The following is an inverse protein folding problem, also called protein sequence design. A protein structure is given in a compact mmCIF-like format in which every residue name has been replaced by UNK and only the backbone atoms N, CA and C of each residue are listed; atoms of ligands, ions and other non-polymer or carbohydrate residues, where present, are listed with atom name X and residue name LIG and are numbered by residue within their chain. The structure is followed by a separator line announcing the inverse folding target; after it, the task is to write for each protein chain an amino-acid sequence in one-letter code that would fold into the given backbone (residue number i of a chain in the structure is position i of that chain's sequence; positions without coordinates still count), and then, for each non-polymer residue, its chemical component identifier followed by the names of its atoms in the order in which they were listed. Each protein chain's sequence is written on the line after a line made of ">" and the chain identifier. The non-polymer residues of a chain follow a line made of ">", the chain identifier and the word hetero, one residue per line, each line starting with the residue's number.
data_IF_579642318249
#
_entry.id   IF_579642318249
#
_cell.length_a   1.000
_cell.length_b   1.000
_cell.length_c   1.000
_cell.angle_alpha   90.00
_cell.angle_beta   90.00
_cell.angle_gamma   90.00
#
_symmetry.space_group_name_H-M   'P 1'
#
loop_
_entity.id
_entity.type
_entity.pdbx_description
1 polymer ?
#
# COMPACT_ATOMS: atom_id res chain seq x y z
N UNK A 1 -11.23 19.43 -1.29
CA UNK A 1 -10.10 18.73 -1.82
C UNK A 1 -9.11 17.95 -1.06
N UNK A 2 -9.17 17.63 0.36
CA UNK A 2 -8.71 16.63 1.00
C UNK A 2 -9.19 15.36 1.11
N UNK A 3 -10.64 15.53 0.71
CA UNK A 3 -11.33 14.18 1.32
C UNK A 3 -11.10 13.40 -0.36
N UNK A 4 -11.05 13.77 -1.52
CA UNK A 4 -10.57 12.62 -3.11
C UNK A 4 -9.26 12.55 -2.67
N UNK A 5 -8.25 13.21 -2.16
CA UNK A 5 -6.92 12.70 -1.76
C UNK A 5 -6.72 11.33 -0.54
N UNK A 6 -7.55 11.67 0.23
CA UNK A 6 -7.47 10.40 1.59
C UNK A 6 -8.61 9.01 1.18
N UNK A 7 -9.32 9.31 0.24
CA UNK A 7 -10.33 8.01 -0.91
C UNK A 7 -9.00 7.46 -1.76
N UNK A 8 -8.61 8.55 -2.67
CA UNK A 8 -7.56 7.25 -3.32
C UNK A 8 -6.40 7.20 -2.68
N UNK A 9 -5.70 7.52 -1.26
CA UNK A 9 -4.60 7.07 -0.70
C UNK A 9 -5.52 5.76 0.01
N UNK A 10 -6.76 5.80 0.13
CA UNK A 10 -7.17 4.70 1.47
C UNK A 10 -7.48 3.29 0.10
N UNK A 11 -7.77 3.85 -0.95
CA UNK A 11 -7.88 2.60 -2.35
C UNK A 11 -6.47 2.36 -2.88
N UNK A 12 -5.76 2.87 -2.58
CA UNK A 12 -4.24 2.49 -3.71
C UNK A 12 -3.37 1.44 -2.25
N UNK A 13 -3.88 2.46 -1.26
CA UNK A 13 -3.43 0.94 -0.07
C UNK A 13 -4.30 -0.33 -0.19
N UNK A 14 -5.43 0.16 -0.42
CA UNK A 14 -6.25 -1.38 -0.44
C UNK A 14 -5.90 -2.28 -1.52
N UNK A 15 -5.57 -1.64 -2.57
CA UNK A 15 -4.43 -2.52 -3.67
C UNK A 15 -3.30 -3.03 -3.12
N UNK A 16 -2.88 -2.35 -2.49
CA UNK A 16 -1.44 -3.54 -1.49
C UNK A 16 -1.66 -4.41 -0.85
N UNK A 17 -2.69 -4.60 -0.47
CA UNK A 17 -3.25 -5.59 0.48
C UNK A 17 -3.25 -6.96 -0.63
N UNK A 18 -3.78 -7.02 -1.65
CA UNK A 18 -3.52 -8.32 -2.66
C UNK A 18 -2.02 -8.59 -2.97
N UNK A 19 -0.98 -7.97 -2.57
CA UNK A 19 0.42 -8.33 -1.90
C UNK A 19 0.84 -9.32 -1.18
N UNK A 20 0.24 -8.63 0.05
CA UNK A 20 0.07 -8.94 1.35
C UNK A 20 -0.99 -8.46 2.04
N UNK A 21 -1.54 -9.54 2.94
CA UNK A 21 -2.87 -8.82 3.88
C UNK A 21 -2.41 -7.48 4.80
N UNK A 22 -1.28 -8.10 5.83
CA UNK A 22 -0.82 -7.30 6.96
C UNK A 22 -0.07 -6.65 6.55
N UNK A 23 1.02 -6.73 5.72
CA UNK A 23 2.04 -5.31 5.49
C UNK A 23 1.75 -4.26 5.58
N UNK A 24 0.26 -3.87 4.38
CA UNK A 24 0.23 -2.38 4.38
C UNK A 24 -0.34 -2.12 5.66
N UNK A 25 -1.04 -2.68 6.51
CA UNK A 25 -1.87 -2.31 7.89
C UNK A 25 -0.72 -2.27 8.61
N UNK A 26 0.73 -3.02 9.26
CA UNK A 26 1.64 -3.18 9.76
C UNK A 26 2.22 -1.55 9.16
N UNK A 27 2.57 -1.10 8.62
CA UNK A 27 3.72 -0.08 7.55
C UNK A 27 2.28 1.08 8.00
N UNK A 28 1.19 0.70 8.08
CA UNK A 28 0.26 2.22 8.04
C UNK A 28 0.34 2.57 9.90
N UNK A 29 0.43 1.66 10.78
CA UNK A 29 0.26 1.57 11.98
C UNK A 29 1.73 2.32 12.26
N UNK A 30 3.17 1.50 11.73
CA UNK A 30 3.91 2.22 12.06
C UNK A 30 4.02 4.00 11.57
N UNK A 31 3.31 4.56 10.60
CA UNK A 31 3.52 5.41 10.32
C UNK A 31 2.40 6.35 11.19
N UNK A 32 1.33 5.87 11.63
CA UNK A 32 0.71 6.65 12.54
C UNK A 32 1.28 6.96 14.27
N UNK A 33 2.08 5.64 14.62
CA UNK A 33 2.61 5.84 15.69
C UNK A 33 3.94 6.85 16.03
N UNK A 34 4.71 7.23 15.09
CA UNK A 34 5.44 8.07 14.74
C UNK A 34 4.82 9.49 14.33
N UNK A 35 3.75 9.60 14.46
CA UNK A 35 3.03 11.12 14.42
C UNK A 35 3.58 11.18 13.17
N UNK A 36 3.82 10.63 11.70
CA UNK A 36 3.66 10.88 10.48
C UNK A 36 2.49 10.94 9.94
N UNK A 37 0.88 10.42 10.02
CA UNK A 37 -0.30 10.56 9.59
C UNK A 37 -1.46 10.39 11.33
N UNK A 38 -2.42 10.86 10.47
CA UNK A 38 -3.16 10.83 11.37
C UNK A 38 -4.35 10.66 10.82
N UNK A 39 -4.53 9.33 11.21
CA UNK A 39 -6.15 8.56 11.16
C UNK A 39 -7.22 9.41 11.02
N UNK A 40 -8.60 9.29 10.34
CA UNK A 40 -9.59 9.59 10.86
C UNK A 40 -9.92 8.81 12.46
N UNK A 41 -11.45 9.81 12.83
CA UNK A 41 -11.55 9.26 14.03
C UNK A 41 -12.16 8.24 14.70
N UNK A 42 -11.67 7.50 15.75
CA UNK A 42 -11.92 5.83 15.79
C UNK A 42 -10.61 4.82 15.46
N UNK A 43 -9.78 5.30 14.28
CA UNK A 43 -8.73 4.59 13.68
C UNK A 43 -7.68 4.77 14.80
N UNK A 44 -7.56 5.29 15.31
CA UNK A 44 -5.85 5.81 15.76
C UNK A 44 -4.84 4.42 16.30
N UNK A 45 -6.17 3.79 17.08
CA UNK A 45 -6.04 2.40 17.59
C UNK A 45 -5.03 1.58 16.75
N UNK A 46 -4.91 1.75 15.05
CA UNK A 46 -3.75 0.94 14.39
C UNK A 46 -2.59 1.38 14.21
N UNK A 47 -1.85 2.85 15.13
CA UNK A 47 -1.03 3.25 15.25
C UNK A 47 -0.49 2.71 16.92
N UNK A 48 -1.56 2.10 17.51
CA UNK A 48 -0.96 1.82 18.85
C UNK A 48 -0.39 0.44 18.92
N UNK A 49 0.49 0.29 20.20
CA UNK A 49 1.78 -0.82 19.92
C UNK A 49 1.06 -1.87 20.13
N UNK A 50 0.36 -2.07 20.76
CA UNK A 50 -0.48 -3.82 20.65
C UNK A 50 -0.90 -3.98 19.03
N UNK A 51 -1.79 -2.85 18.79
CA UNK A 51 -1.74 -3.64 16.93
C UNK A 51 -0.60 -3.69 16.39
N UNK A 52 0.48 -2.83 16.16
CA UNK A 52 1.27 -3.01 15.66
C UNK A 52 2.25 -4.11 15.92
N UNK A 53 2.02 -4.40 16.84
CA UNK A 53 2.89 -6.07 17.27
C UNK A 53 2.21 -7.06 16.51
N UNK A 54 0.52 -6.88 16.63
CA UNK A 54 -0.25 -7.93 16.11
C UNK A 54 0.07 -8.13 14.84
N UNK A 55 -0.28 -6.31 14.20
CA UNK A 55 0.18 -7.11 12.35
C UNK A 55 1.82 -7.65 12.14
N UNK A 56 2.62 -6.76 12.71
CA UNK A 56 3.83 -7.80 12.54
C UNK A 56 3.24 -9.23 12.89
N UNK A 57 3.08 -9.86 13.94
CA UNK A 57 3.29 -11.43 13.91
C UNK A 57 2.37 -11.53 13.16
N UNK A 58 1.38 -11.13 12.38
CA UNK A 58 0.32 -11.64 11.67
C UNK A 58 1.57 -11.61 9.86
N UNK A 59 2.22 -10.58 9.72
CA UNK A 59 3.32 -10.40 8.38
C UNK A 59 4.19 -11.32 8.77
N UNK A 60 4.79 -11.85 9.95
CA UNK A 60 5.68 -13.14 9.82
C UNK A 60 4.88 -14.17 9.76
N UNK A 61 3.80 -14.70 9.91
CA UNK A 61 2.81 -15.77 10.39
C UNK A 61 2.28 -15.78 8.57
N UNK A 62 1.84 -14.78 7.76
CA UNK A 62 2.14 -14.85 6.31
C UNK A 62 3.08 -15.40 5.61
N UNK A 63 4.05 -14.83 5.69
CA UNK A 63 5.60 -14.96 5.19
C UNK A 63 6.03 -16.75 5.62
N UNK A 64 5.64 -17.16 6.74
CA UNK A 64 5.76 -18.48 7.25
C UNK A 64 5.11 -19.37 6.63
N UNK A 65 3.77 -19.08 6.20
CA UNK A 65 2.96 -20.05 5.91
C UNK A 65 2.86 -20.08 4.69
N UNK A 66 3.80 -19.45 3.61
CA UNK A 66 3.74 -19.72 2.34
C UNK A 66 4.99 -20.29 2.21
N UNK A 67 5.62 -20.75 3.17
CA UNK A 67 6.74 -22.09 2.63
C UNK A 67 6.07 -23.24 3.45
N UNK A 68 4.64 -23.55 3.81
CA UNK A 68 4.38 -24.78 4.72
C UNK A 68 2.83 -25.35 3.54
N UNK A 69 3.15 -25.78 2.71
CA UNK A 69 1.61 -26.32 2.01
C UNK A 69 0.38 -26.81 2.90
N UNK A 70 0.79 -27.54 3.34
CA UNK A 70 -0.40 -28.11 4.60
C UNK A 70 -1.20 -26.68 5.33
N UNK A 71 -0.70 -25.90 5.79
CA UNK A 71 -1.13 -24.34 6.32
C UNK A 71 -1.44 -23.75 5.29
N UNK A 72 -0.65 -23.73 4.09
CA UNK A 72 -0.93 -22.80 3.44
C UNK A 72 -2.58 -23.08 2.53
N UNK A 73 -2.79 -24.08 2.17
CA UNK A 73 -4.31 -24.49 1.74
C UNK A 73 -5.57 -23.82 2.38
N UNK A 74 -5.15 -24.06 3.97
CA UNK A 74 -6.41 -23.48 4.60
C UNK A 74 -6.28 -21.57 4.95
N UNK A 75 -5.02 -21.16 4.60
CA UNK A 75 -4.70 -19.45 4.69
C UNK A 75 -5.22 -19.11 3.97
N UNK A 76 -4.97 -20.08 2.59
CA UNK A 76 -5.42 -19.46 0.73
C UNK A 76 -6.87 -19.39 0.96
N UNK A 77 -7.89 -19.89 1.67
CA UNK A 77 -8.71 -19.62 1.86
C UNK A 77 -9.72 -19.13 2.69
N UNK A 78 -9.08 -18.65 3.61
CA UNK A 78 -9.43 -17.46 4.57
C UNK A 78 -8.96 -16.07 4.36
N UNK A 79 -7.96 -15.98 3.57
CA UNK A 79 -7.09 -14.78 3.19
C UNK A 79 -7.67 -13.94 2.11
N UNK A 80 -8.94 -14.58 1.21
CA UNK A 80 -9.40 -13.65 0.44
C UNK A 80 -10.68 -13.04 1.74
N UNK A 81 -11.37 -13.47 2.17
CA UNK A 81 -12.41 -12.45 3.21
C UNK A 81 -11.17 -11.79 4.13
N UNK A 82 -10.57 -12.48 4.28
CA UNK A 82 -9.11 -10.80 5.35
C UNK A 82 -9.16 -9.87 4.61
N UNK A 83 -8.61 -10.24 3.35
CA UNK A 83 -7.98 -9.34 2.71
C UNK A 83 -9.16 -8.45 1.93
N UNK A 84 -10.40 -8.66 2.23
CA UNK A 84 -11.15 -7.90 1.64
C UNK A 84 -11.55 -6.90 3.37
N UNK A 85 -11.42 -7.32 4.20
CA UNK A 85 -11.58 -7.19 5.23
C UNK A 85 -10.29 -5.79 5.40
N UNK A 86 -9.14 -6.14 5.59
CA UNK A 86 -8.33 -5.43 5.26
C UNK A 86 -8.29 -4.31 4.44
N UNK A 87 -8.67 -4.34 3.28
CA UNK A 87 -8.97 -2.89 2.25
C UNK A 87 -9.47 -2.31 2.92
N UNK A 88 -11.11 -2.33 3.25
CA UNK A 88 -12.50 -2.11 3.69
C UNK A 88 -11.74 -1.13 5.18
N UNK A 89 -11.07 -1.37 6.21
CA UNK A 89 -10.58 -1.17 7.32
C UNK A 89 -9.22 -0.06 7.27
N UNK A 90 -8.59 -0.39 6.02
CA UNK A 90 -7.73 0.66 5.05
C UNK A 90 -8.63 1.53 4.62
N UNK A 91 -9.43 1.28 3.98
CA UNK A 91 -9.55 3.02 3.34
C UNK A 91 -11.03 3.57 4.14
N UNK A 92 -11.89 2.74 4.86
CA UNK A 92 -12.34 3.96 6.09
C UNK A 92 -11.31 4.69 7.27
N UNK A 93 -10.39 4.18 7.63
CA UNK A 93 -9.33 4.37 8.10
C UNK A 93 -8.65 6.31 7.65
N UNK A 94 -8.61 6.14 6.31
CA UNK A 94 -8.73 7.61 5.72
C UNK A 94 -9.73 8.80 5.34
N UNK A 95 -10.94 7.97 5.10
CA UNK A 95 -11.76 8.69 5.02
C UNK A 95 -12.92 9.06 6.26
N UNK A 96 -12.38 10.27 6.67
CA UNK A 96 -12.71 11.35 8.28
C UNK A 96 -13.79 12.02 8.21
N UNK A 97 -14.23 12.77 7.01
CA UNK A 97 -15.33 13.92 6.91
C UNK A 97 -15.72 13.56 5.66
N UNK A 98 -16.78 12.48 5.84
CA UNK A 98 -17.71 12.42 4.69
C UNK A 98 -18.81 11.65 5.65
N UNK A 99 -20.13 11.29 4.83
CA UNK A 99 -21.66 10.88 5.40
C UNK A 99 -21.54 9.31 6.26
N UNK A 100 -21.36 8.40 7.24
CA UNK A 100 -21.13 7.33 7.88
C UNK A 100 -21.41 6.38 6.32
N UNK A 101 -22.70 6.86 5.54
CA UNK A 101 -23.09 5.54 4.65
C UNK A 101 -22.20 5.77 3.82
N UNK A 102 -21.82 7.11 3.13
CA UNK A 102 -20.91 7.18 1.97
C UNK A 102 -19.55 6.83 1.98
N UNK A 103 -18.81 6.96 3.23
CA UNK A 103 -17.58 6.48 4.04
C UNK A 103 -17.76 5.00 3.62
N UNK A 104 -18.37 4.27 4.52
CA UNK A 104 -18.51 2.79 4.34
C UNK A 104 -19.23 1.86 3.32
N UNK A 105 -20.27 2.76 2.45
CA UNK A 105 -20.12 2.29 0.86
C UNK A 105 -19.02 2.33 0.13
N UNK A 106 -17.86 3.56 0.38
CA UNK A 106 -16.73 3.60 -0.30
C UNK A 106 -15.39 2.57 0.02
N UNK A 107 -15.57 2.40 1.52
CA UNK A 107 -14.57 1.63 2.11
C UNK A 107 -15.09 0.00 1.59
N UNK A 108 -16.08 -0.60 1.53
CA UNK A 108 -16.68 -1.54 1.32
C UNK A 108 -16.81 -2.06 -0.23
N UNK A 109 -17.69 -1.47 -1.11
CA UNK A 109 -17.43 -1.31 -2.74
C UNK A 109 -16.08 -1.40 -3.04
N UNK A 110 -15.67 0.02 -2.93
CA UNK A 110 -13.73 0.50 -3.18
C UNK A 110 -12.92 0.05 -2.70
N UNK A 111 -12.53 0.14 -1.15
CA UNK A 111 -11.77 -0.81 -0.45
C UNK A 111 -11.92 -2.42 -0.28
N UNK A 112 -13.01 -3.04 0.08
CA UNK A 112 -12.88 -4.61 0.19
C UNK A 112 -12.87 -5.00 -1.52
N UNK A 113 -13.50 -4.20 -2.43
CA UNK A 113 -13.71 -4.69 -4.07
C UNK A 113 -11.92 -5.25 -4.46
N UNK A 114 -11.21 -3.88 -4.16
CA UNK A 114 -9.90 -3.67 -4.37
C UNK A 114 -8.99 -4.51 -3.85
N UNK A 115 -8.82 -4.97 -2.21
CA UNK A 115 -8.14 -5.51 -2.21
C UNK A 115 -8.44 -6.77 -2.51
N UNK A 116 -9.46 -7.49 -2.73
CA UNK A 116 -10.08 -8.53 -3.42
C UNK A 116 -9.79 -8.90 -4.62
N UNK A 117 -9.97 -8.37 -5.08
CA UNK A 117 -9.66 -8.49 -7.02
C UNK A 117 -8.03 -8.53 -6.78
N UNK A 118 -7.57 -7.68 -6.02
CA UNK A 118 -5.79 -7.81 -6.68
C UNK A 118 -5.13 -9.24 -5.37
N UNK A 119 -5.96 -9.11 -4.41
CA UNK A 119 -5.89 -10.53 -3.97
C UNK A 119 -5.86 -11.56 -5.06
N UNK A 120 -6.74 -12.28 -5.34
CA UNK A 120 -7.16 -12.92 -6.33
C UNK A 120 -6.48 -12.98 -7.57
N UNK A 121 -5.98 -11.97 -8.04
CA UNK A 121 -5.45 -11.74 -9.41
C UNK A 121 -3.71 -12.20 -8.48
N UNK A 122 -3.07 -11.60 -7.83
CA UNK A 122 -1.75 -12.70 -6.86
C UNK A 122 -1.82 -14.25 -6.64
N UNK A 123 -3.15 -14.51 -6.22
CA UNK A 123 -3.39 -15.56 -6.11
C UNK A 123 -3.47 -16.49 -7.31
N UNK A 124 -3.73 -16.05 -8.15
CA UNK A 124 -3.54 -16.87 -9.79
C UNK A 124 -2.73 -16.41 -10.33
N UNK A 125 -1.87 -16.01 -10.33
CA UNK A 125 0.10 -15.60 -10.59
C UNK A 125 0.60 -16.59 -10.04
N UNK A 126 0.07 -16.37 -8.65
CA UNK A 126 1.44 -17.72 -8.13
C UNK A 126 0.75 -19.18 -8.51
N UNK A 127 -0.58 -19.54 -8.95
CA UNK A 127 -0.77 -20.44 -9.35
C UNK A 127 -0.07 -21.16 -10.50
N UNK A 128 -0.12 -20.64 -11.48
CA UNK A 128 0.61 -20.65 -12.72
C UNK A 128 2.08 -20.21 -12.54
N UNK A 129 2.39 -19.59 -11.42
CA UNK A 129 4.59 -19.43 -11.60
C UNK A 129 4.67 -20.95 -10.77
N UNK A 130 3.83 -21.71 -9.90
CA UNK A 130 4.16 -22.72 -9.25
C UNK A 130 4.27 -23.89 -10.46
N UNK A 131 3.78 -24.02 -11.36
CA UNK A 131 4.22 -24.82 -12.60
C UNK A 131 5.14 -24.40 -13.65
N UNK A 132 5.44 -23.07 -13.51
CA UNK A 132 6.92 -22.65 -14.21
C UNK A 132 7.73 -22.92 -13.87
N UNK A 133 8.08 -23.21 -12.32
CA UNK A 133 9.49 -23.19 -11.30
C UNK A 133 9.88 -21.62 -11.12
N UNK A 134 8.65 -20.18 -11.15
CA UNK A 134 8.58 -19.20 -10.59
C UNK A 134 8.52 -18.90 -9.71
N UNK A 135 7.86 -19.44 -9.18
CA UNK A 135 7.16 -19.44 -7.63
C UNK A 135 8.26 -18.33 -6.47
N UNK A 136 9.46 -18.59 -6.49
CA UNK A 136 10.31 -17.84 -5.46
C UNK A 136 10.46 -16.26 -6.01
N UNK A 137 11.06 -16.01 -7.51
CA UNK A 137 11.00 -14.47 -8.11
C UNK A 137 9.82 -14.16 -8.16
N UNK A 138 8.14 -14.74 -7.95
CA UNK A 138 7.09 -14.11 -7.67
C UNK A 138 6.84 -13.73 -6.23
N UNK A 139 7.33 -14.39 -5.25
CA UNK A 139 7.25 -13.90 -3.75
C UNK A 139 7.98 -13.16 -3.58
N UNK A 140 9.45 -12.95 -3.94
CA UNK A 140 10.07 -11.81 -3.69
C UNK A 140 9.31 -10.69 -4.47
N UNK A 141 8.89 -10.60 -5.86
CA UNK A 141 8.23 -9.25 -6.20
C UNK A 141 6.86 -8.88 -4.99
N UNK A 142 6.13 -9.82 -4.84
CA UNK A 142 5.25 -9.64 -3.68
C UNK A 142 5.38 -8.95 -2.34
N UNK A 143 6.84 -9.62 -1.67
CA UNK A 143 7.24 -9.03 -0.81
C UNK A 143 7.60 -7.51 -0.67
N UNK A 144 8.60 -7.34 -1.81
CA UNK A 144 8.96 -6.02 -2.18
C UNK A 144 7.49 -4.97 -2.56
N UNK A 145 6.54 -5.51 -3.06
CA UNK A 145 5.74 -4.25 -3.88
C UNK A 145 4.67 -3.83 -2.57
N UNK A 146 4.52 -5.25 -1.67
CA UNK A 146 3.86 -5.04 -0.19
C UNK A 146 3.87 -4.16 0.28
N UNK A 147 5.58 -3.81 1.09
CA UNK A 147 6.95 -3.10 1.74
C UNK A 147 6.61 -1.31 0.78
N UNK A 148 7.23 -1.92 -0.54
CA UNK A 148 7.29 -0.37 -1.11
C UNK A 148 6.38 -0.03 -1.70
N UNK A 149 5.33 0.10 -1.77
CA UNK A 149 4.50 0.72 -2.25
C UNK A 149 3.55 1.28 -1.15
N UNK A 150 3.47 0.60 -0.45
CA UNK A 150 2.29 1.70 0.67
C UNK A 150 3.28 2.86 1.56
N UNK A 151 4.46 2.03 1.87
CA UNK A 151 5.41 3.76 2.00
C UNK A 151 5.58 4.70 0.71
N UNK A 152 5.77 4.34 -0.58
CA UNK A 152 5.60 5.38 -1.41
C UNK A 152 4.19 5.94 -1.71
N UNK A 153 3.08 5.66 -1.31
CA UNK A 153 2.21 5.72 -1.06
C UNK A 153 1.95 7.06 -0.09
N UNK A 154 2.38 6.70 0.88
CA UNK A 154 2.40 7.92 1.92
C UNK A 154 3.91 8.83 1.87
N UNK A 155 5.03 8.34 1.23
CA UNK A 155 6.04 9.65 0.68
C UNK A 155 5.69 10.27 -0.64
N UNK A 156 4.40 10.02 -1.39
CA UNK A 156 4.34 10.68 -2.35
C UNK A 156 4.28 12.40 -2.76
N UNK A 157 3.79 13.09 -1.44
CA UNK A 157 3.81 14.51 -1.21
C UNK A 157 5.36 14.71 -0.62
N UNK A 158 6.29 14.31 -0.66
CA UNK A 158 7.57 14.36 -0.75
C UNK A 158 8.45 13.91 -1.83
N UNK A 159 7.85 12.84 -2.29
CA UNK A 159 8.41 13.20 -3.98
C UNK A 159 8.12 13.66 -4.43
N UNK A 160 6.67 14.44 -4.73
CA UNK A 160 6.77 15.47 -5.56
C UNK A 160 7.05 16.83 -5.23
N UNK A 161 7.57 17.03 -4.26
CA UNK A 161 8.80 17.95 -3.87
C UNK A 161 10.38 17.88 -4.74
N UNK A 162 10.69 16.31 -4.46
CA UNK A 162 12.48 16.11 -4.44
C UNK A 162 11.95 16.47 -6.56
N UNK A 163 10.70 15.84 -7.13
CA UNK A 163 10.39 15.91 -8.20
C UNK A 163 10.51 17.22 -9.15
N UNK A 164 9.68 17.93 -8.33
CA UNK A 164 9.80 19.63 -8.65
C UNK A 164 11.25 20.31 -8.92
N UNK A 165 11.74 20.07 -7.23
CA UNK A 165 13.30 20.32 -7.49
C UNK A 165 14.41 19.72 -8.03
N UNK A 166 14.17 18.81 -8.78
CA UNK A 166 14.84 18.46 -9.71
C UNK A 166 14.52 19.10 -11.40
N UNK A 167 13.31 18.89 -11.55
CA UNK A 167 13.03 19.77 -13.00
C UNK A 167 13.77 21.16 -12.80
N UNK A 168 13.65 21.63 -11.53
CA UNK A 168 14.17 23.56 -11.51
C UNK A 168 15.39 23.30 -11.72
N UNK A 169 15.94 22.48 -11.62
CA UNK A 169 17.60 21.96 -11.31
C UNK A 169 17.96 21.97 -13.17
N UNK A 170 17.51 21.04 -13.40
CA UNK A 170 17.30 20.69 -15.04
C UNK A 170 17.30 21.91 -16.16
N UNK A 171 16.20 22.50 -15.60
CA UNK A 171 16.08 24.03 -16.06
C UNK A 171 16.88 24.96 -16.10
N UNK A 172 16.99 24.89 -14.86
CA UNK A 172 18.45 25.45 -14.50
C UNK A 172 19.79 25.22 -15.54
N UNK A 173 19.77 24.14 -15.15
CA UNK A 173 21.04 23.92 -16.02
C UNK A 173 20.76 23.98 -17.43
N UNK A 174 19.92 23.99 -18.13
CA UNK A 174 19.50 23.85 -19.70
C UNK A 174 19.74 25.21 -20.19
N UNK A 175 18.72 25.99 -18.93
CA UNK A 175 18.98 27.67 -19.60
C UNK A 175 20.46 27.97 -19.46
N UNK A 176 21.26 27.84 -17.99
CA UNK A 176 22.78 28.07 -18.02
C UNK A 176 23.40 27.72 -19.31
N UNK A 177 23.16 26.54 -20.07
CA UNK A 177 23.66 25.88 -21.21
C UNK A 177 23.28 26.79 -22.55
N UNK A 178 22.15 27.39 -22.59
CA UNK A 178 21.69 28.16 -23.52
C UNK A 178 22.40 29.37 -23.44
N UNK A 179 22.54 30.17 -22.20
CA UNK A 179 22.94 31.46 -22.29
C UNK A 179 24.39 31.39 -22.22
N UNK A 180 25.10 30.75 -22.31
CA UNK A 180 27.16 30.38 -22.44
C UNK A 180 27.03 29.45 -23.50
N UNK A 181 26.03 30.10 -24.51
CA UNK A 181 26.79 29.93 -26.00
C UNK A 181 27.63 31.21 -26.32
N UNK A 182 29.35 31.11 -26.59
CA UNK A 182 30.43 32.04 -27.10
C UNK A 182 29.38 32.56 -28.28
N UNK A 183 29.59 33.69 -28.22
CA UNK A 183 29.22 34.72 -29.56
C UNK A 183 30.25 34.07 -30.02
N UNK A 184 29.99 33.84 -31.46
CA UNK A 184 30.77 33.39 -32.92
C UNK A 184 31.63 34.69 -33.30
N UNK A 185 32.22 34.96 -33.21
CA UNK A 185 33.15 36.19 -33.93
C UNK A 185 33.54 35.25 -35.46
#
# INVERSE_FOLDING_TARGET
>A
METILAICIGLALSATVGFRIFTPLLITGIFVHVDWLTLSEGFSWIGSTPAIIAFAVATLFEIAVNYIPAVGSFMKMISTPIAALAGILLTASFIGDMSPFLEWSIAIIGGGGVATASHATITAVKGVSETALMSPAVSVAEDATATIAPILIFLAPVLAIFFLLGMAFMIFKLYRRFLHKPKAI
#
